data_IF_676791197861
#
_entry.id   IF_676791197861
#
_cell.length_a   1.000
_cell.length_b   1.000
_cell.length_c   1.000
_cell.angle_alpha   90.00
_cell.angle_beta   90.00
_cell.angle_gamma   90.00
#
_symmetry.space_group_name_H-M   'P 1'
#
loop_
_entity.id
_entity.type
_entity.pdbx_description
1 polymer ?
#
# COMPACT_ATOMS: atom_id res chain seq x y z
N UNK A 1 -4.26 0.65 6.63
CA UNK A 1 -3.20 0.18 5.43
C UNK A 1 -2.47 1.07 4.57
N UNK A 2 -3.59 1.83 4.12
CA UNK A 2 -3.45 2.67 2.40
C UNK A 2 -2.39 4.32 3.60
N UNK A 3 -2.68 4.44 4.78
CA UNK A 3 -1.65 5.83 5.27
C UNK A 3 -0.30 5.46 5.05
N UNK A 4 0.30 4.15 5.32
CA UNK A 4 1.76 3.58 5.83
C UNK A 4 2.37 3.78 4.06
N UNK A 5 1.87 4.11 2.82
CA UNK A 5 1.67 4.17 1.71
C UNK A 5 1.82 5.70 0.99
N UNK A 6 1.22 6.48 1.66
CA UNK A 6 0.83 7.95 1.62
C UNK A 6 2.01 8.75 1.04
N UNK A 7 3.34 8.35 2.29
CA UNK A 7 4.66 9.56 2.33
C UNK A 7 5.11 8.80 1.07
N UNK A 8 4.97 7.69 0.70
CA UNK A 8 6.36 6.57 -0.74
C UNK A 8 4.91 7.01 -1.60
N UNK A 9 4.28 7.12 -2.10
CA UNK A 9 3.70 7.13 -3.40
C UNK A 9 2.78 7.87 -4.05
N UNK A 10 2.27 8.59 -2.20
CA UNK A 10 1.70 9.82 -2.55
C UNK A 10 0.02 9.09 -2.28
N UNK A 11 -0.79 10.14 -1.68
CA UNK A 11 -2.04 9.72 -1.06
C UNK A 11 -2.99 9.62 -2.39
N UNK A 12 -3.12 9.97 -3.44
CA UNK A 12 -3.91 10.33 -4.59
C UNK A 12 -4.16 8.89 -5.30
N UNK A 13 -2.31 8.73 -5.55
CA UNK A 13 -2.12 7.05 -5.79
C UNK A 13 -2.43 5.66 -4.80
N UNK A 14 -2.39 6.26 -3.46
CA UNK A 14 -2.40 5.18 -2.79
C UNK A 14 -4.05 4.71 -2.43
N UNK A 15 -4.99 5.62 -2.68
CA UNK A 15 -6.01 6.25 -2.76
C UNK A 15 -6.47 4.64 -3.80
N UNK A 16 -6.38 5.45 -5.11
CA UNK A 16 -6.26 4.76 -6.19
C UNK A 16 -6.01 2.94 -6.63
N UNK A 17 -4.59 3.13 -5.66
CA UNK A 17 -4.31 1.23 -5.42
C UNK A 17 -5.62 0.48 -4.64
N UNK A 18 -6.00 1.69 -3.27
CA UNK A 18 -6.72 1.25 -2.83
C UNK A 18 -8.41 0.73 -3.12
N UNK A 19 -9.02 1.46 -4.03
CA UNK A 19 -9.95 1.42 -4.72
C UNK A 19 -9.95 0.42 -5.86
N UNK A 20 -8.77 0.20 -6.65
CA UNK A 20 -8.27 -0.63 -7.85
C UNK A 20 -8.43 -2.14 -7.78
N UNK A 21 -7.63 -1.96 -6.55
CA UNK A 21 -7.29 -3.59 -5.38
C UNK A 21 -9.02 -3.93 -4.99
N UNK A 22 -9.94 -3.25 -4.48
CA UNK A 22 -11.01 -3.62 -3.76
C UNK A 22 -12.02 -4.00 -4.96
N UNK A 23 -11.55 -3.26 -6.29
CA UNK A 23 -12.99 -3.32 -7.26
C UNK A 23 -12.58 -4.74 -7.88
N UNK A 24 -11.28 -4.84 -8.24
CA UNK A 24 -10.66 -6.12 -8.91
C UNK A 24 -10.69 -7.50 -7.92
N UNK A 25 -11.14 -7.37 -6.20
CA UNK A 25 -10.58 -8.36 -5.51
C UNK A 25 -9.58 -8.59 -5.07
N UNK A 26 -8.08 -7.86 -5.91
CA UNK A 26 -6.87 -8.27 -5.53
C UNK A 26 -6.20 -7.52 -4.77
N UNK A 27 -5.24 -7.66 -3.82
CA UNK A 27 -4.30 -7.69 -3.07
C UNK A 27 -4.24 -5.98 -3.36
N UNK A 28 -3.73 -4.40 -2.30
CA UNK A 28 -3.27 -3.62 -1.81
C UNK A 28 -1.11 -3.83 -2.09
N UNK A 29 -1.03 -5.12 -2.28
CA UNK A 29 -0.12 -5.08 -2.78
C UNK A 29 0.58 -5.33 -4.05
N UNK A 30 -0.55 -6.76 -4.71
CA UNK A 30 -0.59 -6.80 -6.00
C UNK A 30 -0.50 -5.84 -6.95
N UNK A 31 -1.78 -4.63 -6.27
CA UNK A 31 -1.66 -3.61 -7.28
C UNK A 31 -0.76 -2.37 -7.30
N UNK A 32 -0.27 -2.09 -5.69
CA UNK A 32 1.24 -1.55 -5.60
C UNK A 32 2.04 -1.90 -6.64
N UNK A 33 2.87 -3.37 -6.61
CA UNK A 33 3.96 -3.63 -7.33
C UNK A 33 3.39 -3.42 -9.42
N UNK A 34 1.90 -3.65 -9.54
CA UNK A 34 2.13 -3.46 -10.47
C UNK A 34 1.83 -2.15 -11.40
N UNK A 35 1.36 -1.21 -10.16
CA UNK A 35 1.81 0.28 -10.84
C UNK A 35 3.14 0.75 -10.64
N UNK A 36 3.87 -0.31 -10.74
CA UNK A 36 5.76 0.03 -10.47
C UNK A 36 6.16 1.49 -9.78
N UNK A 37 5.10 1.35 -8.50
CA UNK A 37 5.33 2.96 -7.76
C UNK A 37 6.08 2.25 -6.35
N UNK A 38 5.79 0.83 -6.20
CA UNK A 38 6.34 0.66 -4.80
C UNK A 38 7.10 -0.90 -5.15
N UNK A 39 8.65 -0.88 -4.91
CA UNK A 39 8.92 -2.29 -5.04
C UNK A 39 8.26 -3.05 -4.07
N UNK A 40 8.69 -4.87 -4.17
CA UNK A 40 7.90 -5.69 -2.94
C UNK A 40 8.22 -5.90 -1.78
N UNK A 41 10.28 -4.94 -1.58
CA UNK A 41 10.91 -4.74 -0.79
C UNK A 41 10.13 -3.51 0.36
N UNK A 42 10.46 -2.42 -0.71
CA UNK A 42 9.33 -1.07 -0.01
C UNK A 42 8.11 -1.74 0.81
N UNK A 43 7.17 -2.36 -0.22
CA UNK A 43 5.63 -2.46 0.24
C UNK A 43 6.16 -3.28 1.80
N UNK A 44 6.80 -4.58 1.91
CA UNK A 44 7.60 -5.00 3.26
C UNK A 44 8.08 -3.96 3.69
N UNK A 45 8.55 -3.02 3.73
CA UNK A 45 9.05 -2.51 4.94
C UNK A 45 8.25 -1.66 5.39
N UNK A 46 7.10 -1.23 4.58
CA UNK A 46 6.01 0.06 4.76
C UNK A 46 4.83 -0.58 5.29
N UNK A 47 4.79 -1.77 5.03
CA UNK A 47 3.04 -2.24 5.31
C UNK A 47 3.36 -3.55 6.18
N UNK A 48 4.05 -3.16 7.19
CA UNK A 48 4.62 -4.40 8.77
C UNK A 48 2.79 -4.11 9.40
N UNK A 49 1.94 -5.08 9.45
CA UNK A 49 1.13 -5.35 10.15
C UNK A 49 1.75 -5.60 11.86
N UNK A 50 2.91 -6.01 12.21
CA UNK A 50 3.66 -5.99 13.61
C UNK A 50 3.74 -4.33 13.64
N UNK A 51 4.56 -3.43 12.86
CA UNK A 51 4.64 -2.01 13.78
C UNK A 51 3.18 -1.13 13.59
N UNK A 52 1.80 -1.89 13.15
CA UNK A 52 0.50 -0.98 12.53
C UNK A 52 -0.28 -1.41 13.99
N UNK A 53 0.47 -2.01 15.47
CA UNK A 53 -0.61 -2.68 16.26
C UNK A 53 -0.25 -2.12 17.92
N UNK A 54 0.73 -0.74 17.36
CA UNK A 54 1.07 0.11 18.55
C UNK A 54 0.53 1.40 18.30
N UNK A 55 -0.66 2.02 18.57
CA UNK A 55 -0.80 3.23 18.60
C UNK A 55 0.43 4.00 19.51
N UNK A 56 1.21 4.48 18.79
CA UNK A 56 1.88 5.66 18.66
C UNK A 56 1.41 6.60 19.19
#
# INVERSE_FOLDING_TARGET
LVTALAPTIGYDNAAKIAKTAHKKGTTLREEALATGLVSEADYDRLVRPEDMTHPG
#
